data_IF_075316191990
#
_entry.id   IF_075316191990
#
_cell.length_a   1.000
_cell.length_b   1.000
_cell.length_c   1.000
_cell.angle_alpha   90.00
_cell.angle_beta   90.00
_cell.angle_gamma   90.00
#
_symmetry.space_group_name_H-M   'P 1'
#
loop_
_entity.id
_entity.type
_entity.pdbx_description
1 polymer ?
#
# COMPACT_ATOMS: atom_id res chain seq x y z
N UNK A 1 38.63 35.45 -17.91
CA UNK A 1 39.21 34.55 -17.71
C UNK A 1 38.42 33.40 -17.68
N UNK A 2 38.80 31.90 -18.01
CA UNK A 2 38.22 30.98 -19.10
C UNK A 2 36.57 30.26 -18.35
N UNK A 3 36.12 30.24 -19.04
CA UNK A 3 34.67 29.36 -18.48
C UNK A 3 34.94 27.77 -18.45
N UNK A 4 34.64 27.04 -17.50
CA UNK A 4 35.16 25.52 -17.43
C UNK A 4 33.44 25.35 -17.79
N UNK A 5 33.60 24.63 -19.23
CA UNK A 5 33.08 24.06 -19.65
C UNK A 5 32.71 22.25 -18.94
N UNK A 6 31.30 21.93 -18.24
CA UNK A 6 31.33 20.89 -17.50
C UNK A 6 31.25 19.71 -18.79
N UNK A 7 31.92 18.58 -19.08
CA UNK A 7 32.19 18.08 -20.06
C UNK A 7 31.27 16.78 -18.97
N UNK A 8 29.61 16.67 -19.11
CA UNK A 8 28.90 15.58 -19.05
C UNK A 8 29.50 14.81 -20.16
N UNK A 9 30.06 13.70 -19.35
CA UNK A 9 30.43 12.27 -20.10
C UNK A 9 28.90 11.59 -19.92
N UNK A 10 28.80 10.87 -21.54
CA UNK A 10 27.53 9.97 -21.53
C UNK A 10 27.47 9.21 -20.53
N UNK A 11 26.23 8.79 -19.59
CA UNK A 11 26.42 7.87 -18.76
C UNK A 11 26.01 6.29 -19.71
N UNK A 12 27.61 5.56 -19.91
CA UNK A 12 27.47 4.31 -20.64
C UNK A 12 26.07 3.59 -19.29
N UNK A 13 25.20 3.20 -20.21
CA UNK A 13 24.29 2.62 -20.06
C UNK A 13 25.36 1.17 -19.85
N UNK A 14 25.74 0.42 -19.12
CA UNK A 14 26.15 -0.85 -18.94
C UNK A 14 25.18 -1.72 -19.01
N UNK A 15 25.32 -1.93 -20.32
CA UNK A 15 24.33 -3.33 -20.73
C UNK A 15 25.13 -4.54 -20.10
N UNK A 16 24.31 -4.82 -18.73
CA UNK A 16 24.75 -5.71 -18.43
C UNK A 16 23.77 -6.89 -19.37
N UNK A 17 25.02 -7.94 -20.05
CA UNK A 17 24.28 -8.76 -20.63
C UNK A 17 23.83 -9.50 -19.43
N UNK A 18 22.15 -9.56 -19.49
CA UNK A 18 21.09 -10.20 -18.49
C UNK A 18 21.21 -11.60 -18.91
N UNK A 19 21.82 -12.49 -18.59
CA UNK A 19 21.83 -14.18 -18.90
C UNK A 19 21.29 -14.47 -18.83
N UNK A 20 20.42 -14.83 -19.36
CA UNK A 20 19.24 -15.58 -19.38
C UNK A 20 18.50 -16.38 -17.93
N UNK A 21 18.24 -15.53 -16.87
CA UNK A 21 17.60 -16.12 -15.60
C UNK A 21 16.92 -17.75 -16.16
N UNK A 22 17.78 -18.41 -15.45
CA UNK A 22 17.39 -20.14 -15.50
C UNK A 22 16.11 -20.27 -14.56
N UNK A 23 14.99 -20.87 -15.65
CA UNK A 23 13.85 -20.44 -14.47
C UNK A 23 14.20 -22.10 -13.42
N UNK A 24 14.21 -21.65 -12.18
CA UNK A 24 14.11 -22.84 -11.19
C UNK A 24 13.28 -24.33 -11.45
N UNK A 25 12.37 -24.35 -12.06
CA UNK A 25 11.35 -25.09 -12.39
C UNK A 25 10.29 -25.05 -10.89
N UNK A 26 9.49 -26.18 -10.38
CA UNK A 26 9.32 -26.70 -9.52
C UNK A 26 10.14 -26.63 -8.27
N UNK A 27 9.53 -25.93 -7.17
CA UNK A 27 10.78 -25.46 -6.24
C UNK A 27 9.86 -26.14 -4.84
N UNK A 28 10.63 -26.62 -3.85
CA UNK A 28 9.69 -27.86 -2.93
C UNK A 28 9.55 -26.71 -1.60
N UNK A 29 9.71 -25.25 -1.98
CA UNK A 29 9.55 -24.31 -0.94
C UNK A 29 9.70 -23.23 -1.29
N UNK A 30 8.38 -22.07 -1.90
CA UNK A 30 8.84 -20.62 -2.20
C UNK A 30 8.70 -19.87 -1.69
N UNK A 31 8.60 -20.17 0.13
CA UNK A 31 9.32 -18.71 0.76
C UNK A 31 10.78 -18.49 0.93
N UNK A 32 11.63 -19.85 0.67
CA UNK A 32 13.27 -19.80 0.35
C UNK A 32 13.24 -18.83 -0.44
N UNK A 33 12.68 -18.53 -2.06
CA UNK A 33 12.39 -17.46 -2.78
C UNK A 33 12.29 -16.22 -2.89
N UNK A 34 11.33 -15.97 -1.39
CA UNK A 34 11.10 -14.79 -1.56
C UNK A 34 12.27 -13.94 -0.66
N UNK A 35 12.29 -12.71 -1.26
CA UNK A 35 12.99 -11.73 -0.37
C UNK A 35 12.58 -11.47 1.32
N UNK A 36 13.34 -11.14 2.30
CA UNK A 36 12.47 -11.20 3.66
C UNK A 36 12.09 -9.71 3.75
N UNK A 37 12.24 -9.00 2.86
CA UNK A 37 12.01 -7.76 3.11
C UNK A 37 10.82 -7.62 1.24
N UNK A 38 10.48 -8.16 1.21
CA UNK A 38 9.25 -8.14 0.38
C UNK A 38 7.52 -7.85 0.55
N UNK A 39 7.32 -7.76 2.01
CA UNK A 39 6.32 -6.74 2.43
C UNK A 39 6.53 -5.21 2.60
N UNK A 40 7.91 -4.76 2.14
CA UNK A 40 8.56 -3.41 1.44
C UNK A 40 8.03 -2.65 -0.12
N UNK A 41 7.58 -4.00 -0.61
CA UNK A 41 7.25 -3.77 -2.09
C UNK A 41 6.09 -3.93 -2.54
N UNK A 42 5.69 -5.05 -2.10
CA UNK A 42 4.32 -5.27 -2.62
C UNK A 42 3.11 -4.64 -2.20
N UNK A 43 2.92 -4.09 -1.50
CA UNK A 43 1.92 -2.98 -1.46
C UNK A 43 2.29 -1.55 -1.69
N UNK A 44 2.33 -1.21 -2.82
CA UNK A 44 2.13 -0.55 -4.03
C UNK A 44 1.08 -0.63 -4.72
N UNK A 45 1.03 0.03 -5.93
CA UNK A 45 0.41 0.31 -7.21
C UNK A 45 -0.41 -0.68 -7.32
N UNK A 46 0.40 -1.98 -7.81
CA UNK A 46 0.77 -3.74 -8.04
C UNK A 46 -0.90 -3.93 -7.36
N UNK A 47 -0.52 -3.74 -5.85
CA UNK A 47 -1.54 -4.47 -4.72
C UNK A 47 -2.66 -3.70 -5.11
N UNK A 48 -2.95 -2.73 -5.93
CA UNK A 48 -4.63 -2.27 -5.72
C UNK A 48 -4.74 -2.53 -7.25
N UNK A 49 -4.27 -3.12 -8.44
CA UNK A 49 -4.56 -3.49 -10.02
C UNK A 49 -4.70 -4.86 -9.56
N UNK A 50 -4.07 -5.54 -8.59
CA UNK A 50 -4.24 -6.88 -8.26
C UNK A 50 -5.25 -7.64 -7.45
N UNK A 51 -5.69 -6.85 -6.46
CA UNK A 51 -6.67 -7.50 -5.66
C UNK A 51 -7.56 -6.21 -5.35
N UNK A 52 -7.60 -5.11 -5.86
CA UNK A 52 -9.01 -4.14 -5.32
C UNK A 52 -9.90 -4.70 -5.77
N UNK A 53 -10.26 -5.70 -6.55
CA UNK A 53 -11.46 -6.28 -6.91
C UNK A 53 -12.09 -7.40 -5.65
N UNK A 54 -11.07 -7.53 -4.41
CA UNK A 54 -11.19 -8.22 -3.04
C UNK A 54 -11.48 -7.26 -2.52
N UNK A 55 -10.37 -6.04 -2.53
CA UNK A 55 -10.28 -5.33 -1.20
C UNK A 55 -10.74 -4.14 -1.01
N UNK A 56 -11.74 -3.91 -2.40
CA UNK A 56 -12.35 -2.45 -2.41
C UNK A 56 -13.71 -2.13 -2.86
N UNK A 57 -14.11 -3.15 -2.00
CA UNK A 57 -16.26 -3.54 -2.10
C UNK A 57 -16.48 -2.76 -0.76
N UNK A 58 -17.33 -1.88 -1.22
CA UNK A 58 -17.91 -0.70 -0.26
C UNK A 58 -18.81 -1.55 0.48
N UNK A 59 -19.98 -2.61 -0.17
CA UNK A 59 -20.30 -3.19 0.41
C UNK A 59 -20.08 -3.73 1.98
N UNK A 60 -18.91 -4.43 1.49
CA UNK A 60 -18.30 -5.88 2.76
C UNK A 60 -17.61 -4.40 3.85
N UNK A 61 -17.54 -3.38 2.75
CA UNK A 61 -16.63 -2.34 4.01
C UNK A 61 -17.57 -1.84 4.94
N UNK A 62 -19.09 -1.44 4.69
CA UNK A 62 -19.74 -1.06 5.22
C UNK A 62 -20.61 -2.05 6.56
N UNK A 63 -20.40 -3.42 5.97
CA UNK A 63 -20.87 -4.53 6.91
C UNK A 63 -20.13 -5.25 8.14
N UNK A 64 -18.28 -4.70 7.79
CA UNK A 64 -17.30 -4.72 8.78
C UNK A 64 -17.43 -4.14 9.37
N UNK A 65 -17.90 -2.75 9.54
CA UNK A 65 -17.96 -1.64 10.04
C UNK A 65 -18.67 -1.73 11.21
N UNK A 66 -20.30 -2.19 10.74
CA UNK A 66 -21.61 -2.52 11.46
C UNK A 66 -21.02 -3.92 12.41
N UNK A 67 -20.32 -4.48 11.88
CA UNK A 67 -19.90 -5.65 12.91
C UNK A 67 -19.17 -4.92 14.03
N UNK A 68 -17.83 -3.86 13.88
CA UNK A 68 -17.46 -3.62 14.62
C UNK A 68 -17.63 -3.00 15.80
N UNK A 69 -18.60 -1.80 14.91
CA UNK A 69 -19.76 -1.31 15.89
C UNK A 69 -20.82 -1.64 17.24
N UNK A 70 -21.34 -2.88 16.64
CA UNK A 70 -21.65 -3.80 17.07
C UNK A 70 -21.04 -4.33 18.45
N UNK A 71 -19.91 -5.22 17.87
CA UNK A 71 -18.97 -5.64 18.88
C UNK A 71 -18.60 -5.05 20.07
N UNK A 72 -17.72 -3.93 19.26
CA UNK A 72 -17.06 -3.34 20.27
C UNK A 72 -17.72 -2.23 20.94
N UNK A 73 -18.86 -1.88 20.21
CA UNK A 73 -20.03 -0.59 21.06
C UNK A 73 -19.15 0.73 20.88
N UNK A 74 -18.66 0.91 20.08
CA UNK A 74 -17.28 1.91 19.66
C UNK A 74 -18.46 3.55 19.75
N UNK A 75 -18.52 4.69 20.28
CA UNK A 75 -19.07 5.73 20.21
C UNK A 75 -18.33 6.54 19.15
N UNK A 76 -18.99 7.86 18.95
CA UNK A 76 -18.35 8.90 17.80
C UNK A 76 -16.96 9.74 18.87
N UNK A 77 -17.59 9.83 19.81
CA UNK A 77 -16.04 10.52 20.78
C UNK A 77 -15.22 9.48 21.13
N UNK A 78 -15.14 7.89 20.52
CA UNK A 78 -13.65 7.57 20.98
C UNK A 78 -12.90 7.44 20.03
N UNK A 79 -11.81 7.09 20.45
CA UNK A 79 -10.25 7.49 19.62
C UNK A 79 -10.12 6.05 19.10
N UNK A 80 -10.05 5.84 17.71
CA UNK A 80 -9.51 4.88 16.81
C UNK A 80 -8.51 5.36 16.12
N UNK A 81 -7.94 3.66 16.05
CA UNK A 81 -6.67 3.75 15.38
C UNK A 81 -6.65 2.68 14.12
N UNK A 82 -6.75 2.78 12.92
CA UNK A 82 -6.75 1.72 11.97
C UNK A 82 -5.28 1.91 11.50
N UNK A 83 -4.45 0.65 12.04
CA UNK A 83 -3.17 0.15 11.85
C UNK A 83 -3.39 -1.09 10.39
N UNK A 84 -2.12 -0.43 9.31
CA UNK A 84 -2.08 -1.06 8.49
C UNK A 84 -3.11 -0.42 7.51
N UNK A 85 -3.78 0.36 7.50
CA UNK A 85 -5.14 0.83 6.64
C UNK A 85 -5.15 0.79 5.42
N UNK A 86 -3.92 0.85 4.48
CA UNK A 86 -4.02 0.66 3.26
C UNK A 86 -4.65 1.50 2.52
N UNK A 87 -5.32 2.00 1.99
CA UNK A 87 -6.06 2.81 1.08
C UNK A 87 -6.97 3.08 1.49
N UNK A 88 -7.40 3.19 3.21
CA UNK A 88 -8.39 3.94 4.18
C UNK A 88 -9.32 3.35 3.78
N UNK A 89 -9.95 1.94 3.95
CA UNK A 89 -11.69 1.93 3.56
C UNK A 89 -12.48 1.96 4.40
N UNK A 90 -11.67 1.41 5.67
CA UNK A 90 -12.50 1.35 7.18
C UNK A 90 -12.29 2.99 7.79
N UNK A 91 -11.19 3.28 7.75
CA UNK A 91 -11.09 5.09 8.52
C UNK A 91 -11.94 5.80 7.58
N UNK A 92 -12.28 5.63 6.30
CA UNK A 92 -13.18 6.31 5.24
C UNK A 92 -14.61 6.21 5.86
N UNK A 93 -15.04 5.34 5.92
CA UNK A 93 -16.61 4.79 6.27
C UNK A 93 -16.44 5.14 7.72
N UNK A 94 -15.81 5.24 8.52
CA UNK A 94 -16.18 5.73 9.70
C UNK A 94 -15.99 7.17 9.92
N UNK A 95 -15.35 8.05 9.40
CA UNK A 95 -15.49 9.12 9.03
C UNK A 95 -16.45 9.72 8.47
N UNK A 96 -17.08 9.21 7.68
CA UNK A 96 -18.69 9.14 6.92
C UNK A 96 -19.61 9.27 7.66
N UNK A 97 -19.55 8.47 8.66
CA UNK A 97 -20.60 7.76 9.74
C UNK A 97 -20.11 8.64 10.51
N UNK A 98 -19.45 9.76 11.03
CA UNK A 98 -19.49 11.00 11.80
C UNK A 98 -18.40 10.32 13.21
N UNK A 99 -17.61 9.40 12.81
CA UNK A 99 -16.46 9.53 13.97
C UNK A 99 -15.56 10.48 13.76
N UNK A 100 -14.98 10.91 14.84
CA UNK A 100 -14.49 12.49 14.97
C UNK A 100 -12.70 12.28 14.96
N UNK A 101 -12.40 11.01 16.05
CA UNK A 101 -11.30 11.20 16.19
C UNK A 101 -10.47 9.55 15.82
N UNK A 102 -10.42 9.38 14.49
CA UNK A 102 -10.00 7.83 13.74
C UNK A 102 -8.59 9.02 13.00
N UNK A 103 -7.92 8.08 13.74
CA UNK A 103 -6.22 7.70 13.07
C UNK A 103 -6.16 6.83 12.63
N UNK A 104 -5.49 6.90 10.90
CA UNK A 104 -4.94 6.32 10.66
C UNK A 104 -3.40 5.74 9.74
N UNK A 105 -3.02 4.71 10.10
CA UNK A 105 -1.14 4.61 10.08
C UNK A 105 -1.56 3.31 8.67
N UNK A 106 -0.60 3.71 7.87
CA UNK A 106 -0.10 2.29 6.65
C UNK A 106 1.28 3.01 6.64
N UNK A 107 2.24 2.02 6.05
CA UNK A 107 3.77 1.82 5.81
C UNK A 107 3.49 2.98 4.36
N UNK A 108 2.60 2.21 3.21
CA UNK A 108 2.85 2.08 1.92
C UNK A 108 2.62 4.02 1.82
N UNK A 109 3.48 4.79 1.26
CA UNK A 109 3.43 5.94 1.04
C UNK A 109 2.12 5.81 -0.27
N UNK A 110 2.31 5.21 -1.14
CA UNK A 110 1.47 5.08 -2.42
C UNK A 110 -0.30 5.20 -1.66
N UNK A 111 -0.56 3.93 -0.67
CA UNK A 111 -1.53 3.85 -0.52
C UNK A 111 -2.14 4.81 0.34
N UNK A 112 -1.18 5.64 1.26
CA UNK A 112 -1.74 6.75 2.30
C UNK A 112 -1.97 7.50 1.08
N UNK A 113 -1.14 8.05 -0.07
CA UNK A 113 -2.22 9.24 -0.97
C UNK A 113 -2.98 8.94 -1.50
N UNK A 114 -3.66 7.41 -1.87
CA UNK A 114 -4.55 6.73 -2.40
C UNK A 114 -6.04 7.35 -1.57
N UNK A 115 -5.79 6.84 -0.09
CA UNK A 115 -6.76 7.19 1.10
C UNK A 115 -7.07 9.20 0.93
N UNK A 116 -5.52 9.71 0.73
CA UNK A 116 -5.88 11.08 0.99
C UNK A 116 -6.33 11.46 -0.20
N UNK A 117 -6.60 11.01 -0.98
CA UNK A 117 -7.27 11.61 -2.68
C UNK A 117 -8.80 11.07 -2.51
N UNK A 118 -9.34 10.06 -1.63
CA UNK A 118 -10.81 9.61 -1.31
C UNK A 118 -11.21 10.39 -0.25
N UNK A 119 -10.89 11.25 0.59
CA UNK A 119 -11.07 11.53 1.98
C UNK A 119 -11.71 13.27 1.35
N UNK A 120 -11.95 13.67 -0.13
CA UNK A 120 -11.86 14.71 -0.77
C UNK A 120 -13.76 14.42 -0.79
#
# INVERSE_FOLDING_TARGET
MKGQSSKSEPLQRRRATMGLIKPLGHVPNLEEHVQLDWWRRIFNSIYLKTDADVVNDQRITREEVDLFSEILKISPEDKILDLCCGQGRHSLELARRGFRNVESLDRSHYLIQKAKAQAK
#
